data_IF_692357829062
#
_entry.id   IF_692357829062
#
_cell.length_a   1.000
_cell.length_b   1.000
_cell.length_c   1.000
_cell.angle_alpha   90.00
_cell.angle_beta   90.00
_cell.angle_gamma   90.00
#
_symmetry.space_group_name_H-M   'P 1'
#
loop_
_entity.id
_entity.type
_entity.pdbx_description
1 polymer ?
#
# COMPACT_ATOMS: atom_id res chain seq x y z
N UNK A 1 11.97 57.13 59.90
CA UNK A 1 12.26 56.49 58.32
C UNK A 1 12.59 54.09 58.77
N UNK A 2 11.16 54.13 59.43
CA UNK A 2 11.34 52.39 59.04
C UNK A 2 10.48 51.75 58.73
N UNK A 3 9.61 52.19 57.41
CA UNK A 3 8.35 51.61 57.42
C UNK A 3 8.74 51.11 55.89
N UNK A 4 9.46 51.33 55.29
CA UNK A 4 9.78 51.84 53.56
C UNK A 4 10.86 50.23 53.07
N UNK A 5 11.65 49.66 54.07
CA UNK A 5 12.58 48.67 53.55
C UNK A 5 12.04 46.85 53.33
N UNK A 6 10.85 47.18 54.27
CA UNK A 6 10.28 45.73 54.16
C UNK A 6 9.14 45.24 53.10
N UNK A 7 8.42 46.26 52.26
CA UNK A 7 8.27 46.21 51.07
C UNK A 7 8.96 45.77 50.04
N UNK A 8 9.94 45.98 49.60
CA UNK A 8 11.35 45.43 48.69
C UNK A 8 11.92 44.64 48.36
N UNK A 9 12.17 43.68 50.05
CA UNK A 9 12.13 42.42 49.74
C UNK A 9 10.98 41.46 50.13
N UNK A 10 9.97 41.60 49.26
CA UNK A 10 8.96 40.90 48.89
C UNK A 10 8.29 41.21 47.29
N UNK A 11 8.81 41.64 46.90
CA UNK A 11 8.53 42.44 45.38
C UNK A 11 9.65 41.97 44.60
N UNK A 12 10.76 40.90 44.90
CA UNK A 12 11.69 40.41 44.32
C UNK A 12 11.78 39.13 44.41
N UNK A 13 11.44 38.31 43.01
CA UNK A 13 11.17 36.95 43.26
C UNK A 13 9.77 36.34 43.21
N UNK A 14 8.76 37.10 42.36
CA UNK A 14 7.92 36.10 41.32
C UNK A 14 8.81 36.59 39.86
N UNK A 15 10.29 36.30 40.35
CA UNK A 15 10.94 35.95 38.66
C UNK A 15 9.94 34.55 38.73
N UNK A 16 8.94 34.94 37.37
CA UNK A 16 8.76 33.48 36.65
C UNK A 16 10.15 32.95 36.16
N UNK A 17 10.65 32.23 37.16
CA UNK A 17 11.48 31.32 36.53
C UNK A 17 11.35 30.38 35.56
N UNK A 18 11.76 31.15 34.34
CA UNK A 18 12.12 30.10 32.97
C UNK A 18 12.53 28.60 33.44
N UNK A 19 11.58 27.46 34.25
CA UNK A 19 12.23 26.30 34.55
C UNK A 19 13.14 26.30 33.13
N UNK A 20 14.08 26.28 33.12
CA UNK A 20 15.32 25.60 32.46
C UNK A 20 14.76 23.86 32.26
N UNK A 21 13.94 23.22 31.56
CA UNK A 21 13.79 22.37 31.25
C UNK A 21 14.50 21.57 30.41
N UNK A 22 14.98 20.23 30.99
CA UNK A 22 15.86 19.82 29.75
C UNK A 22 15.06 19.42 28.58
N UNK A 23 15.71 18.95 27.46
CA UNK A 23 14.49 18.41 26.32
C UNK A 23 13.43 17.53 26.43
N UNK A 24 14.19 16.05 27.36
CA UNK A 24 13.56 15.15 27.27
C UNK A 24 12.38 15.59 28.73
N UNK A 25 12.30 16.18 29.57
CA UNK A 25 11.25 16.57 30.08
C UNK A 25 10.23 17.97 29.41
N UNK A 26 10.67 18.45 28.38
CA UNK A 26 10.12 19.10 27.79
C UNK A 26 9.25 18.40 26.63
N UNK A 27 9.77 17.44 26.35
CA UNK A 27 9.44 16.41 25.11
C UNK A 27 8.55 15.50 26.23
N UNK A 28 8.60 15.08 27.27
CA UNK A 28 7.73 13.97 28.09
C UNK A 28 6.67 15.50 28.39
N UNK A 29 6.50 16.26 28.94
CA UNK A 29 5.41 17.45 28.98
C UNK A 29 4.43 17.28 27.94
N UNK A 30 5.52 17.95 26.72
CA UNK A 30 4.26 17.94 25.81
C UNK A 30 3.70 16.67 25.02
N UNK A 31 4.13 15.52 24.93
CA UNK A 31 3.51 14.47 24.78
C UNK A 31 1.87 14.03 26.63
N UNK A 32 2.34 14.54 27.63
CA UNK A 32 1.14 14.36 28.38
C UNK A 32 0.32 15.05 28.02
N UNK A 33 0.49 16.69 27.68
CA UNK A 33 -0.60 17.53 27.52
C UNK A 33 -1.60 17.42 25.98
N UNK A 34 -0.37 16.89 24.79
CA UNK A 34 -1.30 16.59 23.88
C UNK A 34 -1.94 15.45 24.20
N UNK A 35 -1.88 14.34 24.78
CA UNK A 35 -2.38 13.47 25.01
C UNK A 35 -3.53 13.84 26.05
N UNK A 36 -3.61 13.98 27.69
CA UNK A 36 -4.48 14.77 27.91
C UNK A 36 -5.61 15.63 27.16
N UNK A 37 -5.10 16.54 25.89
CA UNK A 37 -6.06 16.90 24.80
C UNK A 37 -6.46 16.27 24.35
N UNK A 38 -6.18 14.91 24.14
CA UNK A 38 -6.83 14.60 22.67
C UNK A 38 -6.54 14.63 21.37
N UNK A 39 -5.53 15.58 21.32
CA UNK A 39 -4.91 16.26 19.88
C UNK A 39 -3.37 14.89 19.28
N UNK A 40 -3.10 14.39 20.64
CA UNK A 40 -2.22 13.11 20.19
C UNK A 40 -2.41 12.47 18.89
N UNK A 41 -3.29 11.76 19.09
CA UNK A 41 -4.13 10.82 17.94
C UNK A 41 -4.25 11.62 16.48
N UNK A 42 -4.78 13.15 16.64
CA UNK A 42 -4.71 13.65 15.10
C UNK A 42 -3.40 14.22 15.02
N UNK A 43 -2.12 14.59 16.06
CA UNK A 43 -0.97 14.84 15.13
C UNK A 43 -0.44 13.08 15.08
N UNK A 44 -0.93 12.14 14.99
CA UNK A 44 -0.35 10.54 14.76
C UNK A 44 -1.20 10.47 13.58
N UNK A 45 -2.10 10.29 13.30
CA UNK A 45 -2.78 10.84 12.11
C UNK A 45 -2.34 11.30 11.07
N UNK A 46 -2.07 12.96 11.15
CA UNK A 46 -1.52 13.73 10.41
C UNK A 46 -0.13 13.67 9.76
N UNK A 47 0.80 12.90 10.83
CA UNK A 47 1.85 12.31 10.48
C UNK A 47 1.88 11.06 9.54
N UNK A 48 1.18 10.34 9.68
CA UNK A 48 1.19 9.06 9.33
C UNK A 48 0.66 9.52 8.19
N UNK A 49 -0.48 10.10 7.51
CA UNK A 49 -0.69 11.10 6.51
C UNK A 49 0.15 11.16 5.59
N UNK A 50 1.33 12.14 5.69
CA UNK A 50 2.22 13.07 5.24
C UNK A 50 3.43 11.69 5.07
N UNK A 51 3.63 10.86 5.98
CA UNK A 51 4.70 9.51 4.95
C UNK A 51 3.94 9.03 3.97
N UNK A 52 2.90 8.57 4.20
CA UNK A 52 2.10 8.02 3.28
C UNK A 52 2.39 9.06 1.89
N UNK A 53 1.57 10.31 2.30
CA UNK A 53 1.79 10.58 0.83
C UNK A 53 3.34 11.05 0.32
N UNK A 54 4.29 11.16 1.38
CA UNK A 54 5.83 11.08 0.52
C UNK A 54 6.29 10.22 -0.19
N UNK A 55 6.20 8.49 0.76
CA UNK A 55 6.31 7.52 0.00
C UNK A 55 6.21 7.62 -1.15
N UNK A 56 4.33 7.68 -1.39
CA UNK A 56 3.89 7.73 -2.51
C UNK A 56 4.58 8.83 -3.89
N UNK A 57 4.92 9.38 -3.67
CA UNK A 57 5.70 10.77 -4.54
C UNK A 57 7.15 9.99 -4.62
N UNK A 58 7.91 9.36 -3.48
CA UNK A 58 9.23 8.43 -4.08
C UNK A 58 8.40 7.63 -4.93
N UNK A 59 7.58 6.66 -4.72
CA UNK A 59 7.22 5.50 -5.33
C UNK A 59 6.41 5.86 -6.97
N UNK A 60 6.05 7.48 -7.24
CA UNK A 60 5.96 7.21 -8.19
C UNK A 60 6.71 7.86 -9.30
N UNK A 61 7.13 7.33 -10.19
CA UNK A 61 8.29 8.29 -11.34
C UNK A 61 7.41 9.61 -11.76
N UNK A 62 8.03 10.78 -11.72
CA UNK A 62 8.08 11.27 -12.09
C UNK A 62 7.99 12.04 -13.83
N UNK A 63 6.99 10.98 -14.52
CA UNK A 63 7.20 11.35 -15.60
C UNK A 63 5.79 10.54 -16.34
N UNK A 64 4.63 10.02 -15.76
CA UNK A 64 3.06 9.95 -15.83
C UNK A 64 2.61 11.41 -16.39
N UNK A 65 2.94 11.79 -17.90
CA UNK A 65 2.79 12.82 -18.77
C UNK A 65 0.97 12.31 -19.07
N UNK A 66 0.19 12.95 -18.77
CA UNK A 66 -1.44 12.56 -19.21
C UNK A 66 -1.68 12.77 -20.89
N UNK A 67 -2.10 11.63 -20.91
CA UNK A 67 -2.82 11.17 -22.64
C UNK A 67 -3.46 9.94 -22.21
N UNK A 68 -4.85 10.13 -22.37
CA UNK A 68 -5.80 9.39 -22.67
C UNK A 68 -6.11 8.09 -21.85
N UNK A 69 -7.86 7.71 -22.18
CA UNK A 69 -8.51 6.93 -20.83
C UNK A 69 -8.52 5.77 -21.34
N UNK A 70 -8.35 4.94 -20.06
CA UNK A 70 -8.81 3.22 -20.24
C UNK A 70 -7.67 2.42 -20.83
N UNK A 71 -6.86 2.74 -20.48
CA UNK A 71 -5.78 1.46 -19.89
C UNK A 71 -5.18 1.39 -18.41
N UNK A 72 -5.40 0.19 -17.80
CA UNK A 72 -4.46 -0.32 -16.70
C UNK A 72 -3.44 0.36 -17.15
N UNK A 73 -2.60 1.31 -16.23
CA UNK A 73 -1.08 1.73 -16.23
C UNK A 73 -0.54 0.79 -14.99
N UNK A 74 -0.61 -0.53 -15.87
CA UNK A 74 0.62 -1.37 -14.99
C UNK A 74 2.00 -0.83 -14.83
N UNK A 75 2.45 -0.80 -13.93
CA UNK A 75 3.59 -0.89 -13.34
C UNK A 75 3.94 -1.86 -14.40
N UNK A 76 5.27 -1.73 -15.03
CA UNK A 76 6.09 -2.75 -15.78
C UNK A 76 6.85 -3.33 -15.29
N UNK A 77 7.19 -2.62 -14.00
CA UNK A 77 8.29 -3.23 -12.88
C UNK A 77 7.82 -4.36 -12.36
N UNK A 78 6.21 -3.98 -11.20
CA UNK A 78 5.80 -4.70 -10.97
C UNK A 78 5.17 -5.51 -11.74
N UNK A 79 4.67 -5.22 -12.52
CA UNK A 79 3.86 -6.64 -13.48
C UNK A 79 4.14 -8.02 -13.22
N UNK A 80 5.30 -8.35 -13.55
CA UNK A 80 5.62 -9.82 -12.87
C UNK A 80 4.94 -10.41 -11.94
N UNK A 81 5.39 -9.46 -10.73
CA UNK A 81 4.66 -9.71 -8.95
C UNK A 81 3.03 -9.64 -9.04
N UNK A 82 2.74 -8.82 -9.89
CA UNK A 82 0.81 -8.64 -10.26
C UNK A 82 1.01 -9.63 -10.68
N UNK A 83 0.95 -10.50 -11.75
CA UNK A 83 0.64 -11.90 -12.47
C UNK A 83 0.93 -13.56 -11.40
N UNK A 84 1.89 -12.79 -11.12
CA UNK A 84 2.43 -14.21 -9.84
C UNK A 84 1.15 -14.00 -8.61
N UNK A 85 0.92 -12.57 -8.06
CA UNK A 85 -0.18 -12.44 -7.24
C UNK A 85 -1.20 -13.46 -7.40
N UNK A 86 -2.16 -12.73 -8.76
CA UNK A 86 -3.09 -13.12 -9.36
C UNK A 86 -3.23 -14.72 -9.44
N UNK A 87 -2.22 -15.16 -10.08
CA UNK A 87 -2.00 -16.82 -9.96
C UNK A 87 -2.07 -17.26 -8.89
N UNK A 88 -1.40 -16.99 -8.00
CA UNK A 88 -2.01 -17.96 -6.70
C UNK A 88 -3.20 -17.36 -6.01
N UNK A 89 -3.88 -16.63 -6.03
CA UNK A 89 -5.25 -15.72 -6.09
C UNK A 89 -6.50 -16.44 -6.40
N UNK A 90 -6.07 -16.70 -7.91
CA UNK A 90 -7.19 -17.40 -8.64
C UNK A 90 -7.07 -19.07 -8.12
N UNK A 91 -5.60 -19.42 -7.95
CA UNK A 91 -5.67 -20.75 -7.61
C UNK A 91 -6.48 -21.12 -6.11
N UNK A 92 -5.90 -20.29 -5.55
CA UNK A 92 -6.70 -20.25 -3.75
C UNK A 92 -7.76 -20.35 -3.68
N UNK A 93 -8.24 -19.01 -4.57
CA UNK A 93 -9.64 -19.14 -4.49
C UNK A 93 -10.39 -20.29 -5.41
N UNK A 94 -9.89 -20.63 -6.59
CA UNK A 94 -10.88 -22.36 -6.93
C UNK A 94 -10.55 -23.59 -6.08
N UNK A 95 -9.20 -23.53 -5.26
CA UNK A 95 -9.03 -24.72 -4.61
C UNK A 95 -10.36 -24.66 -3.06
N UNK A 96 -10.80 -23.07 -2.97
CA UNK A 96 -11.64 -23.35 -2.08
C UNK A 96 -11.11 -23.19 -0.54
N UNK A 97 -10.14 -22.84 -0.27
CA UNK A 97 -9.06 -22.88 0.95
C UNK A 97 -9.10 -20.96 1.80
N UNK A 98 -10.96 -20.63 1.82
CA UNK A 98 -11.03 -19.38 2.37
C UNK A 98 -9.84 -18.88 3.51
N UNK A 99 -8.74 -19.34 4.24
CA UNK A 99 -8.10 -19.45 5.63
C UNK A 99 -7.07 -18.89 4.86
N UNK A 100 -6.55 -19.76 3.51
CA UNK A 100 -5.10 -19.49 2.94
C UNK A 100 -5.11 -17.40 2.29
N UNK A 101 -6.51 -17.73 1.53
CA UNK A 101 -6.92 -16.67 0.22
C UNK A 101 -7.20 -15.27 1.39
N UNK A 102 -7.33 -15.63 2.05
CA UNK A 102 -7.91 -14.29 3.15
C UNK A 102 -6.31 -14.01 4.09
N UNK A 103 -5.80 -14.76 4.04
CA UNK A 103 -4.54 -14.29 4.63
C UNK A 103 -3.27 -14.13 3.82
N UNK A 104 -3.07 -14.68 2.46
CA UNK A 104 -2.84 -14.22 1.00
C UNK A 104 -3.39 -12.79 0.78
N UNK A 105 -4.30 -12.55 0.65
CA UNK A 105 -4.89 -11.11 0.08
C UNK A 105 -4.08 -10.14 1.34
N UNK A 106 -3.97 -10.46 2.45
CA UNK A 106 -3.36 -9.58 3.43
C UNK A 106 -2.16 -9.40 3.82
N UNK A 107 -1.01 -10.52 2.99
CA UNK A 107 0.30 -10.40 3.19
C UNK A 107 0.61 -9.56 2.00
N UNK A 108 -0.23 -9.96 0.88
CA UNK A 108 0.55 -9.83 -0.79
C UNK A 108 -0.03 -8.41 -0.68
N UNK A 109 -0.24 -7.95 0.26
CA UNK A 109 -1.02 -6.25 -0.44
C UNK A 109 -1.75 -6.31 -1.31
N UNK A 110 -2.57 -7.09 -1.90
CA UNK A 110 -3.84 -6.99 -2.38
C UNK A 110 -5.00 -6.19 -1.84
N UNK A 111 -4.71 -4.62 -2.22
CA UNK A 111 -5.20 -3.61 -1.82
C UNK A 111 -6.96 -3.52 -2.41
N UNK A 112 -6.91 -4.54 -3.45
CA UNK A 112 -8.50 -4.86 -4.44
C UNK A 112 -8.27 -5.77 -5.00
N UNK A 113 -9.62 -6.82 -4.69
CA UNK A 113 -8.81 -8.65 -5.31
C UNK A 113 -9.56 -7.90 -6.63
N UNK A 114 -10.58 -6.88 -6.90
CA UNK A 114 -11.15 -6.32 -8.17
C UNK A 114 -10.35 -5.75 -9.07
N UNK A 115 -9.20 -5.04 -8.31
CA UNK A 115 -8.46 -4.50 -9.60
C UNK A 115 -7.10 -5.48 -9.92
N UNK A 116 -7.12 -6.39 -9.56
CA UNK A 116 -6.69 -7.68 -10.20
C UNK A 116 -6.55 -7.91 -11.47
N UNK A 117 -5.29 -8.74 -12.40
CA UNK A 117 -5.59 -8.70 -13.62
C UNK A 117 -6.57 -10.02 -14.23
N UNK A 118 -7.29 -9.43 -15.55
CA UNK A 118 -7.97 -10.26 -15.38
C UNK A 118 -7.50 -11.67 -16.48
N UNK A 119 -7.55 -12.92 -16.72
CA UNK A 119 -7.09 -14.25 -17.45
C UNK A 119 -7.00 -12.75 -18.82
N UNK A 120 -7.66 -12.83 -19.40
CA UNK A 120 -7.90 -12.06 -20.84
C UNK A 120 -6.25 -10.59 -20.81
N UNK A 121 -6.33 -10.02 -19.79
CA UNK A 121 -5.46 -8.97 -19.92
C UNK A 121 -3.52 -9.60 -19.69
N UNK A 122 -3.71 -10.65 -18.89
CA UNK A 122 -2.69 -11.80 -18.97
C UNK A 122 -2.37 -12.38 -20.01
N UNK A 123 -3.56 -12.70 -21.20
CA UNK A 123 -2.88 -13.50 -22.36
C UNK A 123 -2.71 -12.27 -23.09
N UNK A 124 -3.08 -10.91 -22.93
CA UNK A 124 -2.81 -10.05 -23.91
C UNK A 124 -0.92 -9.31 -23.31
N UNK A 125 -1.37 -9.25 -22.49
CA UNK A 125 0.32 -9.03 -21.66
C UNK A 125 1.39 -9.98 -22.05
N UNK A 126 1.42 -11.50 -22.34
CA UNK A 126 1.98 -12.33 -22.63
C UNK A 126 1.58 -12.62 -24.76
N UNK A 127 1.41 -11.84 -25.07
CA UNK A 127 1.27 -11.47 -26.54
C UNK A 127 0.32 -12.63 -27.56
N UNK A 128 -0.07 -12.75 -26.85
CA UNK A 128 -1.45 -14.34 -27.21
C UNK A 128 -2.96 -13.26 -27.68
N UNK A 129 -2.35 -13.51 -29.17
CA UNK A 129 -3.41 -13.18 -29.87
C UNK A 129 -4.50 -13.24 -29.65
N UNK A 130 -6.12 -12.14 -29.51
CA UNK A 130 -7.26 -12.71 -29.39
C UNK A 130 -7.97 -13.39 -30.08
N UNK A 131 -7.66 -13.10 -31.32
CA UNK A 131 -8.16 -13.94 -32.70
C UNK A 131 -7.91 -15.60 -32.43
N UNK A 132 -6.81 -15.61 -32.04
CA UNK A 132 -6.17 -17.25 -32.29
C UNK A 132 -7.12 -18.01 -31.60
N UNK A 133 -7.06 -19.53 -32.32
CA UNK A 133 -7.38 -20.52 -31.51
C UNK A 133 -7.47 -20.89 -30.19
N UNK A 134 -5.97 -20.92 -29.55
CA UNK A 134 -5.49 -20.79 -28.55
C UNK A 134 -6.02 -20.14 -27.72
N UNK A 135 -6.29 -18.92 -27.40
CA UNK A 135 -6.73 -17.73 -26.88
C UNK A 135 -8.47 -18.27 -26.31
N UNK A 136 -8.86 -18.84 -27.57
CA UNK A 136 -10.87 -18.82 -27.41
C UNK A 136 -10.63 -20.87 -26.30
N UNK A 137 -9.60 -21.24 -26.66
CA UNK A 137 -9.34 -22.43 -26.16
C UNK A 137 -9.65 -21.75 -24.68
N UNK A 138 -8.37 -21.43 -24.27
CA UNK A 138 -8.01 -20.74 -22.74
C UNK A 138 -9.24 -20.06 -22.22
N UNK A 139 -9.90 -19.60 -22.95
CA UNK A 139 -11.22 -18.30 -22.21
C UNK A 139 -12.12 -19.47 -21.60
N UNK A 140 -12.60 -20.45 -22.66
CA UNK A 140 -13.03 -21.40 -22.71
C UNK A 140 -12.84 -21.95 -21.30
N UNK A 141 -11.58 -22.86 -21.31
CA UNK A 141 -10.91 -23.69 -20.15
C UNK A 141 -11.49 -23.14 -18.79
N UNK A 142 -11.10 -21.58 -18.98
CA UNK A 142 -11.01 -20.64 -18.05
C UNK A 142 -12.40 -20.86 -17.20
N UNK A 143 -13.78 -20.07 -18.20
CA UNK A 143 -15.05 -20.18 -18.02
C UNK A 143 -15.67 -22.07 -17.22
N UNK A 144 -15.16 -23.05 -17.85
CA UNK A 144 -15.70 -24.19 -17.03
C UNK A 144 -14.61 -24.31 -15.90
N UNK A 145 -14.96 -23.72 -14.51
CA UNK A 145 -14.93 -23.40 -13.23
C UNK A 145 -14.10 -24.98 -12.53
N UNK A 146 -14.05 -25.61 -13.32
CA UNK A 146 -13.64 -27.36 -12.58
C UNK A 146 -12.04 -28.16 -13.11
N UNK A 147 -10.93 -27.49 -13.46
CA UNK A 147 -10.18 -28.05 -13.90
C UNK A 147 -8.94 -27.89 -13.41
N UNK A 148 -8.78 -28.70 -12.26
CA UNK A 148 -6.86 -28.88 -11.90
C UNK A 148 -6.38 -29.01 -13.05
N UNK A 149 -6.12 -27.66 -13.12
CA UNK A 149 -5.11 -27.76 -14.52
C UNK A 149 -4.92 -26.52 -15.53
N UNK A 150 -5.90 -25.61 -14.89
CA UNK A 150 -5.92 -24.49 -15.47
C UNK A 150 -4.85 -23.61 -15.41
N UNK A 151 -4.23 -23.32 -13.99
CA UNK A 151 -3.16 -22.40 -13.49
C UNK A 151 -1.86 -22.94 -14.28
N UNK A 152 -2.23 -24.43 -14.10
CA UNK A 152 -0.50 -25.07 -15.12
C UNK A 152 -0.87 -25.25 -16.44
N UNK A 153 -2.21 -24.54 -16.71
CA UNK A 153 -1.94 -24.97 -18.67
C UNK A 153 -1.62 -23.24 -18.81
N UNK A 154 -2.25 -22.24 -18.20
CA UNK A 154 -2.08 -20.94 -17.80
C UNK A 154 -0.41 -20.77 -18.16
N UNK A 155 0.54 -21.27 -16.86
CA UNK A 155 1.40 -21.04 -16.45
C UNK A 155 2.38 -21.85 -18.39
N UNK A 156 1.91 -22.82 -18.42
CA UNK A 156 2.99 -23.69 -19.55
C UNK A 156 2.47 -22.86 -21.02
N UNK A 157 1.43 -21.97 -21.27
CA UNK A 157 1.49 -21.19 -22.23
C UNK A 157 1.83 -20.25 -22.05
N UNK A 158 1.96 -19.44 -20.96
CA UNK A 158 2.76 -18.29 -20.93
C UNK A 158 4.44 -18.51 -21.10
N UNK A 159 4.54 -19.93 -20.80
CA UNK A 159 6.08 -20.57 -20.69
C UNK A 159 6.66 -20.26 -22.32
N UNK A 160 5.71 -21.41 -23.40
CA UNK A 160 5.20 -21.35 -25.21
C UNK A 160 5.53 -20.36 -25.52
N UNK A 161 4.72 -19.35 -25.39
CA UNK A 161 4.82 -18.16 -25.90
C UNK A 161 5.57 -16.87 -25.34
N UNK A 162 6.70 -17.66 -24.65
CA UNK A 162 7.54 -16.64 -23.89
C UNK A 162 9.13 -17.35 -24.67
N UNK A 163 8.61 -18.27 -24.94
CA UNK A 163 10.35 -19.26 -25.74
C UNK A 163 9.99 -19.73 -27.04
N UNK A 164 8.50 -19.23 -27.47
CA UNK A 164 8.11 -19.45 -29.06
C UNK A 164 8.92 -18.44 -29.90
N UNK A 165 9.29 -17.32 -29.12
CA UNK A 165 9.38 -15.99 -29.40
C UNK A 165 10.80 -16.06 -30.18
N UNK A 166 11.62 -16.85 -29.58
CA UNK A 166 13.48 -16.93 -30.27
C UNK A 166 13.45 -17.66 -31.19
#
# INVERSE_FOLDING_TARGET
MYRRRKYFHKMSRKLKTVKHMSADELKSKLYAHFDKNGSLDHLRAQLRGQLVTELFKIATPLGASKMYPENKNFDITLLPLQVSNWLIYDHLSRQGCQYTLSTFVTEANLSDPEKLLTVCDILKLFGVDTNSPEYKSFIKMYATKNEEGFSHSLLLTVIKSLFEVS
#
